data_IF_738175883769
#
_entry.id   IF_738175883769
#
_cell.length_a   1.000
_cell.length_b   1.000
_cell.length_c   1.000
_cell.angle_alpha   90.00
_cell.angle_beta   90.00
_cell.angle_gamma   90.00
#
_symmetry.space_group_name_H-M   'P 1'
#
loop_
_entity.id
_entity.type
_entity.pdbx_description
1 polymer ?
#
# COMPACT_ATOMS: atom_id res chain seq x y z
N UNK A 1 64.23 -64.72 -61.41
CA UNK A 1 64.73 -63.83 -60.27
C UNK A 1 63.88 -62.32 -60.52
N UNK A 2 63.24 -62.08 -61.93
CA UNK A 2 62.88 -60.47 -62.56
C UNK A 2 61.32 -61.23 -62.12
N UNK A 3 60.79 -62.12 -62.27
CA UNK A 3 59.39 -62.52 -62.17
C UNK A 3 58.76 -62.55 -60.82
N UNK A 4 59.59 -63.25 -59.91
CA UNK A 4 59.50 -63.08 -58.24
C UNK A 4 59.78 -62.08 -57.64
N UNK A 5 60.34 -61.24 -58.26
CA UNK A 5 60.81 -59.35 -57.69
C UNK A 5 59.30 -59.06 -58.06
N UNK A 6 58.88 -58.88 -58.96
CA UNK A 6 57.60 -58.38 -59.31
C UNK A 6 56.12 -58.54 -58.42
N UNK A 7 56.25 -59.95 -58.47
CA UNK A 7 55.29 -60.31 -57.48
C UNK A 7 55.12 -60.14 -55.90
N UNK A 8 56.52 -60.29 -55.48
CA UNK A 8 56.88 -59.79 -53.89
C UNK A 8 56.44 -58.31 -54.24
N UNK A 9 57.00 -57.33 -54.82
CA UNK A 9 56.46 -56.12 -54.59
C UNK A 9 54.65 -55.69 -54.93
N UNK A 10 53.65 -56.83 -56.14
CA UNK A 10 52.72 -56.50 -55.81
C UNK A 10 51.81 -56.82 -54.85
N UNK A 11 52.40 -58.14 -54.32
CA UNK A 11 52.08 -58.57 -52.53
C UNK A 11 51.90 -57.89 -51.64
N UNK A 12 53.32 -56.70 -51.35
CA UNK A 12 53.47 -55.92 -50.48
C UNK A 12 52.85 -54.88 -50.72
N UNK A 13 52.43 -54.50 -51.97
CA UNK A 13 51.15 -53.23 -52.01
C UNK A 13 50.06 -53.55 -51.68
N UNK A 14 49.59 -54.69 -52.11
CA UNK A 14 48.56 -55.21 -51.48
C UNK A 14 48.08 -55.14 -50.21
N UNK A 15 49.47 -56.04 -49.65
CA UNK A 15 49.38 -55.71 -48.07
C UNK A 15 49.30 -54.61 -47.45
N UNK A 16 49.89 -53.46 -48.10
CA UNK A 16 50.26 -52.35 -47.35
C UNK A 16 48.72 -51.30 -47.48
N UNK A 17 47.75 -51.79 -49.13
CA UNK A 17 46.45 -51.35 -48.93
C UNK A 17 45.68 -51.45 -47.80
N UNK A 18 45.52 -53.29 -47.34
CA UNK A 18 44.76 -53.72 -46.55
C UNK A 18 45.24 -53.01 -45.30
N UNK A 19 46.35 -53.06 -44.90
CA UNK A 19 46.79 -52.54 -43.28
C UNK A 19 46.70 -51.02 -42.86
N UNK A 20 46.41 -50.12 -43.99
CA UNK A 20 45.36 -48.94 -44.35
C UNK A 20 44.26 -49.07 -43.96
N UNK A 21 43.57 -49.79 -44.76
CA UNK A 21 41.54 -49.85 -44.78
C UNK A 21 41.75 -50.38 -43.29
N UNK A 22 42.25 -51.35 -42.89
CA UNK A 22 42.00 -51.67 -40.97
C UNK A 22 42.48 -50.68 -40.32
N UNK A 23 43.64 -50.02 -40.68
CA UNK A 23 43.48 -48.79 -39.54
C UNK A 23 42.82 -47.77 -39.52
N UNK A 24 42.30 -47.60 -40.90
CA UNK A 24 40.89 -46.67 -41.03
C UNK A 24 40.07 -47.21 -40.36
N UNK A 25 39.29 -48.40 -40.42
CA UNK A 25 38.04 -48.96 -39.67
C UNK A 25 38.34 -49.02 -37.93
N UNK A 26 39.46 -49.38 -37.90
CA UNK A 26 39.78 -49.21 -36.28
C UNK A 26 39.38 -47.99 -36.02
N UNK A 27 40.05 -46.84 -36.38
CA UNK A 27 40.06 -45.57 -35.72
C UNK A 27 38.43 -44.96 -36.05
N UNK A 28 37.65 -45.66 -37.00
CA UNK A 28 35.99 -45.58 -37.26
C UNK A 28 35.45 -46.14 -35.73
N UNK A 29 35.63 -47.55 -35.47
CA UNK A 29 35.22 -47.58 -34.36
C UNK A 29 35.87 -47.35 -33.10
N UNK A 30 36.47 -46.85 -33.34
CA UNK A 30 37.55 -46.30 -31.39
C UNK A 30 36.31 -45.02 -31.77
N UNK A 31 36.57 -44.32 -32.24
CA UNK A 31 35.13 -43.25 -32.43
C UNK A 31 33.66 -43.48 -32.01
N UNK A 32 33.17 -44.21 -32.88
CA UNK A 32 32.14 -44.86 -32.53
C UNK A 32 31.50 -45.89 -31.29
N UNK A 33 32.76 -46.13 -30.52
CA UNK A 33 32.77 -46.61 -29.43
C UNK A 33 32.87 -45.69 -28.28
N UNK A 34 33.76 -44.45 -28.50
CA UNK A 34 33.59 -43.33 -27.17
C UNK A 34 32.30 -42.54 -27.33
N UNK A 35 31.22 -42.44 -28.84
CA UNK A 35 30.08 -41.68 -28.85
C UNK A 35 29.06 -42.16 -28.05
N UNK A 36 29.48 -43.79 -28.49
CA UNK A 36 28.40 -45.33 -27.18
C UNK A 36 28.98 -44.57 -25.46
N UNK A 37 29.98 -44.39 -25.10
CA UNK A 37 30.15 -44.02 -23.59
C UNK A 37 29.46 -42.81 -23.56
N UNK A 38 29.48 -42.01 -24.02
CA UNK A 38 29.45 -40.54 -24.19
C UNK A 38 27.73 -40.84 -24.10
N UNK A 39 26.28 -41.36 -25.11
CA UNK A 39 25.30 -41.30 -24.68
C UNK A 39 25.38 -42.57 -23.58
N UNK A 40 25.54 -43.20 -23.15
CA UNK A 40 25.57 -44.39 -22.32
C UNK A 40 25.56 -43.78 -20.38
N UNK A 41 26.59 -42.45 -20.67
CA UNK A 41 26.73 -41.65 -19.58
C UNK A 41 25.28 -40.72 -19.12
N UNK A 42 24.89 -40.04 -20.87
CA UNK A 42 24.23 -39.31 -20.80
C UNK A 42 22.52 -39.98 -20.09
N UNK A 43 22.72 -41.24 -20.84
CA UNK A 43 21.33 -41.79 -20.18
C UNK A 43 21.26 -42.17 -18.90
N UNK A 44 22.51 -42.40 -18.35
CA UNK A 44 22.66 -42.74 -16.70
C UNK A 44 22.54 -41.75 -16.07
N UNK A 45 22.57 -40.56 -16.62
CA UNK A 45 22.21 -39.00 -15.94
C UNK A 45 20.21 -38.71 -16.22
N UNK A 46 19.86 -39.04 -17.39
CA UNK A 46 18.69 -38.75 -17.59
C UNK A 46 17.63 -39.50 -16.21
N UNK A 47 18.25 -40.84 -16.60
CA UNK A 47 17.78 -41.89 -15.26
C UNK A 47 17.98 -41.44 -13.91
N UNK A 48 18.72 -40.62 -13.46
CA UNK A 48 18.76 -40.41 -12.26
C UNK A 48 17.56 -39.28 -12.20
N UNK A 49 17.81 -37.95 -13.25
CA UNK A 49 16.65 -37.25 -12.95
C UNK A 49 15.14 -37.27 -13.18
N UNK A 50 15.11 -38.70 -13.82
CA UNK A 50 13.66 -39.16 -13.55
C UNK A 50 13.34 -39.86 -12.48
N UNK A 51 14.32 -40.66 -11.61
CA UNK A 51 14.08 -40.99 -10.56
C UNK A 51 13.63 -39.47 -9.68
N UNK A 52 14.58 -38.72 -9.22
CA UNK A 52 14.56 -37.58 -8.74
C UNK A 52 13.10 -36.63 -9.01
N UNK A 53 12.56 -36.75 -10.13
CA UNK A 53 11.15 -36.20 -10.50
C UNK A 53 10.12 -36.85 -9.99
N UNK A 54 10.56 -38.05 -10.24
CA UNK A 54 9.36 -39.19 -9.57
C UNK A 54 9.19 -39.57 -8.13
N UNK A 55 9.98 -38.98 -7.52
CA UNK A 55 10.15 -38.89 -6.09
C UNK A 55 9.59 -37.30 -5.32
N UNK A 56 10.19 -36.17 -5.92
CA UNK A 56 9.54 -35.49 -5.82
C UNK A 56 7.76 -35.22 -6.09
N UNK A 57 7.41 -35.68 -7.27
CA UNK A 57 5.99 -35.43 -7.24
C UNK A 57 5.04 -36.64 -6.10
N UNK A 58 5.68 -37.79 -5.53
CA UNK A 58 5.31 -38.13 -4.81
C UNK A 58 4.97 -37.34 -3.54
N UNK A 59 6.07 -36.73 -2.84
CA UNK A 59 6.03 -36.03 -1.95
C UNK A 59 4.97 -34.84 -2.19
N UNK A 60 4.92 -34.54 -3.25
CA UNK A 60 4.27 -33.31 -3.53
C UNK A 60 2.62 -33.85 -3.31
N UNK A 61 2.78 -34.53 -3.84
CA UNK A 61 1.11 -35.48 -4.17
C UNK A 61 0.73 -35.82 -2.59
N UNK A 62 1.46 -36.06 -1.58
CA UNK A 62 1.26 -36.32 -0.02
C UNK A 62 1.42 -35.23 0.88
N UNK A 63 2.08 -34.32 0.33
CA UNK A 63 1.78 -32.96 0.91
C UNK A 63 0.33 -32.37 0.92
N UNK A 64 0.39 -32.51 -0.78
CA UNK A 64 -1.29 -31.89 -1.21
C UNK A 64 -2.56 -32.50 -0.85
N UNK A 65 -2.43 -33.67 -0.25
CA UNK A 65 -3.55 -34.88 0.38
C UNK A 65 -3.41 -34.49 1.27
N UNK A 66 -2.50 -34.23 2.74
CA UNK A 66 -2.45 -34.06 3.83
C UNK A 66 -2.93 -32.59 4.06
N UNK A 67 -2.65 -31.20 3.20
CA UNK A 67 -3.19 -29.89 3.12
C UNK A 67 -4.36 -30.16 2.71
N UNK A 68 -5.15 -30.88 2.10
CA UNK A 68 -6.74 -31.21 1.71
C UNK A 68 -7.17 -31.74 2.85
N UNK A 69 -6.78 -32.31 3.64
CA UNK A 69 -7.65 -32.84 4.94
C UNK A 69 -7.77 -32.21 5.87
N UNK A 70 -6.66 -31.47 6.31
CA UNK A 70 -6.68 -30.18 6.85
C UNK A 70 -7.55 -29.52 6.63
N UNK A 71 -7.48 -28.81 5.25
CA UNK A 71 -8.72 -27.50 5.32
C UNK A 71 -9.55 -27.97 5.70
N UNK A 72 -10.26 -29.69 5.49
CA UNK A 72 -11.51 -29.92 5.43
C UNK A 72 -12.10 -29.84 6.92
N UNK A 73 -11.08 -30.06 8.17
CA UNK A 73 -10.99 -30.68 9.32
C UNK A 73 -11.69 -28.74 9.44
N UNK A 74 -10.90 -27.72 9.28
CA UNK A 74 -10.65 -26.37 9.20
C UNK A 74 -12.12 -25.96 9.14
N UNK A 75 -12.52 -26.33 8.01
CA UNK A 75 -13.52 -25.84 7.53
C UNK A 75 -14.81 -26.46 8.46
N UNK A 76 -14.74 -27.56 8.34
CA UNK A 76 -16.00 -28.22 9.20
C UNK A 76 -16.20 -27.33 10.95
N UNK A 77 -14.93 -27.35 11.81
CA UNK A 77 -14.74 -26.91 12.75
C UNK A 77 -14.99 -24.98 12.68
N UNK A 78 -14.73 -24.48 12.06
CA UNK A 78 -15.57 -23.04 11.27
C UNK A 78 -17.06 -22.98 11.07
N UNK A 79 -17.38 -23.78 10.77
CA UNK A 79 -18.87 -24.30 10.43
C UNK A 79 -19.94 -24.70 11.67
N UNK A 80 -19.06 -25.27 12.82
CA UNK A 80 -19.44 -25.72 14.11
C UNK A 80 -19.80 -23.99 14.97
N UNK A 81 -18.49 -23.38 14.36
CA UNK A 81 -18.47 -21.71 15.24
C UNK A 81 -19.11 -21.21 14.30
N UNK A 82 -19.43 -21.11 13.65
CA UNK A 82 -20.70 -20.18 12.80
C UNK A 82 -21.46 -20.51 13.05
N UNK A 83 -22.52 -21.43 13.65
CA UNK A 83 -23.44 -22.62 13.89
C UNK A 83 -23.57 -21.57 15.22
N UNK A 84 -23.12 -21.78 16.32
CA UNK A 84 -22.89 -22.09 17.26
C UNK A 84 -22.77 -20.14 17.85
N UNK A 85 -22.33 -19.45 17.05
CA UNK A 85 -22.72 -18.08 16.52
C UNK A 85 -23.47 -17.60 16.36
N UNK A 86 -24.52 -18.16 15.11
CA UNK A 86 -25.27 -17.34 15.34
C UNK A 86 -26.39 -17.51 16.46
N UNK A 87 -26.66 -18.86 17.09
CA UNK A 87 -27.51 -19.47 17.79
C UNK A 87 -27.21 -18.45 19.30
N UNK A 88 -26.31 -17.88 19.51
CA UNK A 88 -25.98 -16.96 20.45
C UNK A 88 -26.29 -15.74 19.93
N UNK A 89 -26.34 -15.25 18.51
CA UNK A 89 -26.99 -14.05 18.14
C UNK A 89 -28.58 -13.66 18.69
N UNK A 90 -29.07 -15.20 18.04
CA UNK A 90 -30.59 -15.30 18.21
C UNK A 90 -30.65 -15.10 19.48
N UNK A 91 -30.54 -15.64 20.66
CA UNK A 91 -30.84 -15.52 21.82
C UNK A 91 -30.60 -13.63 22.39
N UNK A 92 -29.49 -13.40 21.78
CA UNK A 92 -29.35 -11.89 22.24
C UNK A 92 -30.69 -10.99 21.46
N UNK A 93 -30.69 -11.41 20.77
CA UNK A 93 -32.13 -10.82 19.66
C UNK A 93 -33.01 -10.88 20.74
N UNK A 94 -33.35 -11.86 20.97
CA UNK A 94 -34.71 -12.30 21.62
C UNK A 94 -34.63 -11.61 23.77
N UNK A 95 -33.11 -11.46 24.34
CA UNK A 95 -32.88 -10.79 25.00
C UNK A 95 -33.15 -9.39 25.11
N UNK A 96 -33.25 -8.30 23.66
CA UNK A 96 -33.02 -7.37 23.70
C UNK A 96 -34.72 -6.95 23.12
N UNK A 97 -35.28 -7.84 22.17
CA UNK A 97 -36.57 -7.85 22.20
C UNK A 97 -37.32 -7.70 23.73
N UNK A 98 -36.96 -8.45 24.79
CA UNK A 98 -37.63 -8.56 25.90
C UNK A 98 -37.22 -7.09 26.69
N UNK A 99 -35.92 -6.60 26.35
CA UNK A 99 -35.39 -5.45 27.24
C UNK A 99 -36.52 -4.19 26.89
N UNK A 100 -36.53 -4.36 25.61
CA UNK A 100 -37.65 -3.08 24.66
C UNK A 100 -38.68 -2.83 25.54
N UNK A 101 -39.45 -4.27 25.85
CA UNK A 101 -40.88 -4.45 25.88
C UNK A 101 -40.69 -4.35 27.52
N UNK A 102 -40.51 -4.47 28.59
CA UNK A 102 -39.70 -3.78 29.79
C UNK A 102 -39.76 -2.61 30.06
N UNK A 103 -38.99 -1.69 28.97
CA UNK A 103 -38.66 -0.68 29.08
C UNK A 103 -39.64 0.40 28.56
N UNK A 104 -40.84 -0.27 28.14
CA UNK A 104 -41.98 0.33 27.65
C UNK A 104 -43.12 0.32 28.07
N UNK A 105 -42.64 -0.86 28.99
CA UNK A 105 -43.91 -1.01 30.79
C UNK A 105 -43.10 0.36 31.55
N UNK A 106 -42.18 0.58 31.88
CA UNK A 106 -41.46 0.87 32.54
C UNK A 106 -41.47 3.04 32.53
N UNK A 107 -41.47 2.85 30.92
CA UNK A 107 -41.76 4.19 30.51
C UNK A 107 -43.25 4.28 30.50
N UNK A 108 -44.03 3.46 30.38
CA UNK A 108 -45.93 3.79 31.10
C UNK A 108 -46.10 4.37 32.20
N UNK A 109 -45.43 3.13 32.97
CA UNK A 109 -46.05 3.37 34.46
C UNK A 109 -45.46 5.01 35.20
N UNK A 110 -43.95 5.48 34.28
CA UNK A 110 -43.35 6.89 34.60
C UNK A 110 -44.26 7.90 34.09
N UNK A 111 -45.12 7.71 32.81
CA UNK A 111 -45.64 8.33 32.43
C UNK A 111 -47.36 8.59 33.51
N UNK A 112 -47.62 7.35 34.08
CA UNK A 112 -48.78 7.57 35.33
C UNK A 112 -48.10 8.41 36.33
N UNK A 113 -46.86 7.96 36.74
CA UNK A 113 -46.78 8.65 37.97
C UNK A 113 -46.31 10.35 37.61
N UNK A 114 -46.04 10.16 36.64
CA UNK A 114 -45.72 12.06 36.28
C UNK A 114 -46.85 12.84 36.08
N UNK A 115 -48.35 12.28 35.76
CA UNK A 115 -49.46 12.48 35.82
C UNK A 115 -49.90 12.73 37.10
N UNK A 116 -49.49 11.71 38.06
CA UNK A 116 -50.17 11.85 39.52
C UNK A 116 -49.35 12.94 40.49
N UNK A 117 -48.33 12.94 40.04
CA UNK A 117 -47.02 14.29 40.48
C UNK A 117 -47.89 15.52 40.66
N UNK A 118 -47.98 15.75 38.75
CA UNK A 118 -48.85 17.04 38.38
C UNK A 118 -49.97 16.98 38.93
N UNK A 119 -50.83 16.18 39.27
CA UNK A 119 -52.08 16.74 40.04
C UNK A 119 -51.92 16.74 41.88
N UNK A 120 -50.64 16.21 41.85
CA UNK A 120 -50.63 16.73 43.61
C UNK A 120 -50.05 17.99 43.66
N UNK A 121 -49.14 18.44 42.35
CA UNK A 121 -48.49 19.80 42.60
C UNK A 121 -49.81 20.49 42.27
N UNK A 122 -50.57 20.16 41.19
CA UNK A 122 -51.67 21.50 40.98
C UNK A 122 -52.80 21.60 42.40
N UNK A 123 -52.93 20.83 43.26
CA UNK A 123 -53.51 20.49 44.14
C UNK A 123 -52.50 21.57 45.31
N UNK A 124 -51.51 21.36 45.59
CA UNK A 124 -50.42 22.10 46.38
C UNK A 124 -50.35 23.40 46.09
N UNK A 125 -50.71 23.60 45.06
CA UNK A 125 -50.09 25.22 44.21
C UNK A 125 -52.02 26.16 44.83
N UNK A 126 -52.92 25.51 44.76
CA UNK A 126 -54.02 25.75 44.96
C UNK A 126 -54.20 26.38 45.95
N UNK A 127 -53.99 25.04 47.53
CA UNK A 127 -53.88 25.02 48.87
C UNK A 127 -52.60 26.07 49.45
N UNK A 128 -51.67 26.49 48.66
CA UNK A 128 -51.05 27.64 48.64
C UNK A 128 -51.84 29.04 48.04
N UNK A 129 -52.19 28.88 47.40
CA UNK A 129 -53.23 30.44 46.83
C UNK A 129 -54.21 30.54 47.76
N UNK A 130 -54.42 29.62 48.36
CA UNK A 130 -55.82 29.82 49.71
C UNK A 130 -55.39 30.13 50.73
N UNK A 131 -53.89 29.39 51.48
CA UNK A 131 -53.47 30.12 52.44
C UNK A 131 -52.94 31.49 52.23
N UNK A 132 -52.36 32.06 51.14
CA UNK A 132 -52.03 33.15 50.68
C UNK A 132 -53.08 34.22 50.96
N UNK A 133 -54.40 33.77 50.52
CA UNK A 133 -55.57 34.62 50.43
C UNK A 133 -56.17 34.90 51.70
N UNK A 134 -55.79 33.54 53.04
CA UNK A 134 -56.27 33.86 54.12
C UNK A 134 -55.36 34.57 55.09
N UNK A 135 -54.23 34.36 54.31
CA UNK A 135 -53.41 35.23 55.09
C UNK A 135 -53.09 36.87 55.00
N UNK A 136 -53.73 37.38 53.94
CA UNK A 136 -54.62 38.67 53.25
C UNK A 136 -55.40 39.38 54.29
N UNK A 137 -56.30 38.13 54.05
CA UNK A 137 -58.00 38.30 54.69
C UNK A 137 -57.42 38.25 56.22
N UNK A 138 -56.42 37.98 57.20
CA UNK A 138 -55.95 38.03 57.97
C UNK A 138 -55.29 39.55 58.61
N UNK A 139 -54.37 39.97 57.50
CA UNK A 139 -53.94 41.49 57.44
C UNK A 139 -54.87 42.51 57.08
N UNK A 140 -56.38 41.88 56.70
CA UNK A 140 -57.01 43.43 56.52
C UNK A 140 -58.06 43.27 57.50
N UNK A 141 -58.04 41.97 58.11
CA UNK A 141 -59.09 41.95 59.41
C UNK A 141 -58.59 42.53 60.88
N UNK A 142 -57.40 43.06 60.72
CA UNK A 142 -56.53 43.62 62.01
C UNK A 142 -56.07 44.76 61.61
N UNK A 143 -56.84 45.64 61.78
CA UNK A 143 -56.31 47.05 62.08
C UNK A 143 -55.42 47.15 63.34
N UNK A 144 -54.17 47.10 63.63
CA UNK A 144 -53.21 47.52 64.39
C UNK A 144 -52.04 46.86 64.33
N UNK A 145 -51.01 47.45 64.37
CA UNK A 145 -49.36 47.04 64.60
C UNK A 145 -48.62 46.77 63.34
N UNK A 146 -48.00 47.64 62.53
CA UNK A 146 -46.52 47.85 62.45
C UNK A 146 -45.67 46.53 62.65
N UNK A 147 -45.00 46.03 61.86
CA UNK A 147 -43.47 46.00 61.52
C UNK A 147 -42.88 45.75 60.13
N UNK A 148 -42.21 46.21 59.70
CA UNK A 148 -40.73 46.64 58.14
C UNK A 148 -41.09 44.86 58.40
N UNK A 149 -40.40 44.57 57.08
CA UNK A 149 -39.29 43.98 56.65
C UNK A 149 -39.42 44.27 55.25
N UNK A 150 -38.73 45.49 54.42
CA UNK A 150 -37.40 45.25 53.19
C UNK A 150 -37.92 44.05 52.38
N UNK A 151 -37.95 44.34 51.07
CA UNK A 151 -37.63 44.05 49.74
C UNK A 151 -36.30 44.07 49.76
N UNK A 152 -35.97 43.08 49.23
CA UNK A 152 -34.42 43.12 48.30
C UNK A 152 -33.53 43.00 48.94
N UNK A 153 -32.31 41.99 49.01
CA UNK A 153 -31.33 41.90 48.77
C UNK A 153 -30.93 40.82 47.73
N UNK A 154 -30.49 40.59 46.67
CA UNK A 154 -29.65 39.93 45.76
C UNK A 154 -28.30 39.68 46.06
N UNK A 155 -28.40 38.98 46.53
CA UNK A 155 -26.58 38.45 47.16
C UNK A 155 -26.04 37.98 45.96
N UNK A 156 -25.47 38.48 45.11
CA UNK A 156 -24.50 37.64 44.42
C UNK A 156 -23.45 36.82 45.04
N UNK A 157 -23.83 35.80 45.29
CA UNK A 157 -22.66 35.21 45.50
C UNK A 157 -21.39 35.28 44.55
N UNK A 158 -20.10 35.43 44.75
CA UNK A 158 -19.27 34.94 43.63
C UNK A 158 -18.30 33.69 43.82
N UNK A 159 -18.83 32.73 42.64
CA UNK A 159 -18.41 31.44 42.52
C UNK A 159 -16.88 32.03 42.09
N UNK A 160 -15.79 31.48 42.62
CA UNK A 160 -14.27 31.45 42.62
C UNK A 160 -14.24 30.95 41.16
N UNK A 161 -14.03 31.45 40.23
CA UNK A 161 -13.60 30.75 38.91
C UNK A 161 -12.60 30.17 39.16
N UNK A 162 -12.28 28.74 39.53
CA UNK A 162 -11.06 28.06 38.78
C UNK A 162 -10.68 28.28 36.90
N UNK A 163 -9.49 28.67 37.53
CA UNK A 163 -8.69 28.66 36.28
C UNK A 163 -8.64 26.88 35.62
N UNK A 164 -10.25 26.88 34.77
CA UNK A 164 -9.67 25.75 33.68
C UNK A 164 -8.50 25.91 32.57
N UNK A 165 -7.61 25.82 33.23
CA UNK A 165 -6.79 25.10 32.04
C UNK A 165 -7.30 24.35 31.13
N UNK A 166 -7.66 24.62 29.93
CA UNK A 166 -8.57 24.00 28.87
C UNK A 166 -8.19 22.59 28.98
N UNK A 167 -8.76 21.86 29.65
CA UNK A 167 -8.72 20.22 29.71
C UNK A 167 -8.72 19.10 28.70
N UNK A 168 -9.25 20.34 27.37
CA UNK A 168 -9.04 19.03 26.38
C UNK A 168 -7.63 19.40 25.83
N UNK A 169 -6.69 20.41 25.50
CA UNK A 169 -5.64 20.70 25.16
C UNK A 169 -4.55 19.53 25.14
N UNK A 170 -4.30 18.87 26.49
CA UNK A 170 -3.48 17.85 27.25
C UNK A 170 -4.24 16.70 26.59
N UNK A 171 -5.29 16.33 26.77
CA UNK A 171 -6.13 14.94 25.71
C UNK A 171 -5.32 15.28 24.18
N UNK A 172 -5.50 15.92 23.48
CA UNK A 172 -5.19 16.24 22.23
C UNK A 172 -3.64 15.98 21.89
N UNK A 173 -2.93 16.60 22.69
CA UNK A 173 -1.30 16.60 22.62
C UNK A 173 -0.89 14.76 23.17
N UNK A 174 -1.65 14.26 24.03
CA UNK A 174 -1.86 13.10 24.36
C UNK A 174 -2.19 12.05 23.22
N UNK A 175 -3.03 12.21 22.45
CA UNK A 175 -3.77 11.88 21.21
C UNK A 175 -2.52 11.87 20.00
N UNK A 176 -2.25 12.88 19.52
CA UNK A 176 -1.02 13.36 18.79
C UNK A 176 0.30 12.14 19.52
N UNK A 177 0.25 11.98 20.73
CA UNK A 177 1.43 11.35 20.82
C UNK A 177 1.17 9.84 20.16
N UNK A 178 0.13 9.52 20.67
CA UNK A 178 -0.31 7.85 20.39
C UNK A 178 -0.17 7.43 19.03
N UNK A 179 -1.05 8.51 18.01
CA UNK A 179 -1.22 8.57 16.80
C UNK A 179 0.27 8.75 16.10
N UNK A 180 1.12 9.22 17.00
CA UNK A 180 2.66 8.93 16.22
C UNK A 180 3.10 7.94 16.53
N UNK A 181 3.07 7.48 17.58
CA UNK A 181 3.63 6.15 18.03
C UNK A 181 2.83 5.48 17.35
N UNK A 182 1.78 4.42 17.39
CA UNK A 182 1.13 3.83 16.50
C UNK A 182 1.10 3.75 15.09
N UNK A 183 1.63 5.08 14.47
CA UNK A 183 1.65 4.96 12.98
C UNK A 183 3.58 4.51 12.38
N UNK A 184 4.63 5.03 13.69
CA UNK A 184 5.66 5.00 13.66
C UNK A 184 6.17 3.54 13.84
N UNK A 185 5.29 3.28 14.62
CA UNK A 185 5.85 1.99 15.43
C UNK A 185 5.20 0.64 15.15
N UNK A 186 3.58 1.02 14.72
CA UNK A 186 3.23 -0.49 14.40
C UNK A 186 2.92 -0.21 13.08
N UNK A 187 2.41 0.67 12.36
CA UNK A 187 1.63 0.86 10.93
C UNK A 187 2.84 1.14 10.03
N UNK A 188 3.38 1.58 10.39
CA UNK A 188 4.84 1.78 8.97
C UNK A 188 5.72 1.02 9.02
N UNK A 189 5.79 -0.50 10.02
CA UNK A 189 6.39 -1.44 9.63
C UNK A 189 5.65 -2.72 8.92
N UNK A 190 5.63 -2.39 7.27
CA UNK A 190 5.38 -3.09 6.23
C UNK A 190 6.36 -3.80 5.99
N UNK A 191 6.89 -5.03 6.31
CA UNK A 191 7.88 -5.54 5.72
C UNK A 191 7.19 -6.49 4.14
N UNK A 192 8.48 -5.68 3.61
CA UNK A 192 8.55 -6.62 2.28
C UNK A 192 8.38 -8.29 2.05
N UNK A 193 7.60 -8.70 2.11
CA UNK A 193 7.57 -9.84 1.72
C UNK A 193 9.08 -11.06 0.95
N UNK A 194 9.64 -11.75 1.44
CA UNK A 194 10.81 -12.18 0.46
C UNK A 194 12.01 -11.79 1.32
N UNK A 195 12.24 -11.61 3.05
CA UNK A 195 13.73 -12.19 2.90
C UNK A 195 13.81 -13.54 2.87
N UNK A 196 14.56 -14.50 2.22
CA UNK A 196 14.50 -15.57 1.94
C UNK A 196 15.03 -16.54 3.18
N UNK A 197 14.34 -17.90 2.86
CA UNK A 197 15.20 -18.89 3.47
C UNK A 197 15.87 -19.21 5.07
N UNK A 198 15.65 -18.54 6.29
CA UNK A 198 15.69 -19.03 7.45
C UNK A 198 14.69 -18.06 8.27
N UNK A 199 13.70 -18.96 8.99
CA UNK A 199 12.70 -18.72 9.88
C UNK A 199 11.44 -19.03 9.83
N UNK A 200 10.64 -20.13 9.11
CA UNK A 200 9.12 -20.80 8.98
C UNK A 200 8.64 -20.55 10.35
N UNK A 201 9.27 -20.75 11.65
CA UNK A 201 8.70 -20.22 12.92
C UNK A 201 8.42 -18.58 13.26
N UNK A 202 8.91 -17.83 12.86
CA UNK A 202 8.80 -16.13 12.74
C UNK A 202 7.83 -15.88 11.97
N UNK A 203 7.57 -16.52 10.54
CA UNK A 203 6.47 -16.39 9.70
C UNK A 203 4.83 -16.60 10.20
N UNK A 204 4.65 -17.07 11.44
CA UNK A 204 3.80 -17.97 11.49
C UNK A 204 3.08 -16.89 12.48
N UNK A 205 4.17 -16.31 13.33
CA UNK A 205 3.69 -15.07 14.68
C UNK A 205 3.10 -13.53 13.91
N UNK A 206 4.14 -13.53 12.43
CA UNK A 206 4.12 -12.26 11.94
C UNK A 206 2.66 -12.29 11.16
N UNK A 207 2.20 -13.48 10.66
CA UNK A 207 1.01 -13.38 9.98
C UNK A 207 -0.11 -13.08 10.93
N UNK A 208 -0.10 -13.94 11.54
CA UNK A 208 -1.41 -13.62 12.95
C UNK A 208 -1.53 -12.45 13.44
N UNK A 209 -0.33 -11.48 14.06
CA UNK A 209 -0.50 -10.01 14.40
C UNK A 209 -0.89 -9.09 13.20
N UNK A 210 -0.33 -9.52 11.99
CA UNK A 210 -0.59 -8.80 10.69
C UNK A 210 -2.20 -8.74 10.50
N UNK A 211 -3.22 -9.63 10.92
CA UNK A 211 -4.09 -10.14 10.79
C UNK A 211 -5.28 -8.93 11.76
N UNK A 212 -4.63 -9.36 12.79
CA UNK A 212 -4.84 -8.38 14.27
C UNK A 212 -5.29 -6.66 13.64
N UNK A 213 -4.02 -6.56 13.36
CA UNK A 213 -3.75 -5.28 13.03
C UNK A 213 -4.64 -4.93 11.81
N UNK A 214 -4.91 -5.57 10.82
CA UNK A 214 -5.59 -5.51 9.34
C UNK A 214 -7.23 -5.08 10.24
N UNK A 215 -7.46 -6.19 11.06
CA UNK A 215 -9.20 -6.29 11.62
C UNK A 215 -9.49 -4.80 12.27
N UNK A 216 -8.16 -4.26 12.94
CA UNK A 216 -8.44 -2.95 14.06
C UNK A 216 -8.04 -1.55 13.00
N UNK A 217 -7.87 -1.81 11.93
CA UNK A 217 -7.60 -0.79 11.09
C UNK A 217 -9.21 -0.92 10.45
N UNK A 218 -9.67 -2.00 9.96
CA UNK A 218 -10.90 -1.91 9.03
C UNK A 218 -12.15 -1.14 10.02
N UNK A 219 -12.18 -1.68 11.64
CA UNK A 219 -13.00 -1.15 12.24
C UNK A 219 -12.47 0.35 12.31
N UNK A 220 -11.40 0.86 12.98
CA UNK A 220 -11.31 2.40 13.29
C UNK A 220 -11.36 2.90 11.88
N UNK A 221 -10.97 3.10 10.58
CA UNK A 221 -10.90 3.74 9.42
C UNK A 221 -12.23 4.65 9.49
N UNK A 222 -13.42 3.86 9.19
CA UNK A 222 -14.97 4.18 8.89
C UNK A 222 -14.95 6.09 10.03
N UNK A 223 -14.38 5.44 11.38
CA UNK A 223 -14.75 6.68 12.41
C UNK A 223 -13.55 7.63 11.80
N UNK A 224 -12.40 7.31 11.71
CA UNK A 224 -11.20 8.02 11.46
C UNK A 224 -11.59 9.03 10.35
N UNK A 225 -11.69 8.60 9.51
CA UNK A 225 -12.14 9.18 8.42
C UNK A 225 -13.96 10.11 8.32
N UNK A 226 -14.67 10.29 8.70
CA UNK A 226 -15.78 10.93 9.15
C UNK A 226 -15.12 12.17 10.07
N UNK A 227 -14.36 12.20 10.91
CA UNK A 227 -13.53 12.92 11.81
C UNK A 227 -12.77 14.24 10.86
N UNK A 228 -12.05 13.39 9.90
CA UNK A 228 -11.23 13.96 9.05
C UNK A 228 -11.71 15.28 8.50
N UNK A 229 -12.58 15.21 8.31
CA UNK A 229 -13.52 16.98 7.61
C UNK A 229 -13.34 17.89 9.01
N UNK A 230 -13.86 17.57 10.47
CA UNK A 230 -13.94 18.18 11.25
C UNK A 230 -12.21 18.35 12.16
N UNK A 231 -11.27 17.54 12.23
CA UNK A 231 -10.09 17.69 12.85
C UNK A 231 -9.57 19.56 12.59
N UNK A 232 -9.44 20.20 11.06
CA UNK A 232 -9.03 21.32 11.43
C UNK A 232 -9.03 22.55 12.08
N UNK A 233 -10.43 22.15 12.25
CA UNK A 233 -11.34 22.76 13.27
C UNK A 233 -11.25 22.56 15.12
N UNK A 234 -10.78 21.39 15.05
CA UNK A 234 -10.58 21.19 16.60
C UNK A 234 -8.95 21.71 16.99
N UNK A 235 -8.15 21.02 16.24
CA UNK A 235 -6.69 20.96 16.54
C UNK A 235 -6.39 21.35 15.52
N UNK A 236 -5.46 22.36 14.99
CA UNK A 236 -4.40 22.41 13.76
C UNK A 236 -3.47 21.40 13.88
N UNK A 237 -2.88 21.37 15.49
CA UNK A 237 -1.54 20.46 15.58
C UNK A 237 -1.71 19.18 15.35
N UNK A 238 -3.52 18.35 15.47
CA UNK A 238 -4.02 16.94 15.14
C UNK A 238 -3.96 16.67 13.81
N UNK A 239 -4.04 17.75 12.73
CA UNK A 239 -4.01 16.94 11.23
C UNK A 239 -2.90 16.60 10.82
N UNK A 240 -1.73 16.71 11.12
CA UNK A 240 -0.38 16.04 10.79
C UNK A 240 -1.22 14.42 11.00
N UNK A 241 -0.84 14.13 12.49
CA UNK A 241 -0.87 12.98 13.22
C UNK A 241 -2.34 11.78 12.45
N UNK A 242 -3.30 12.71 12.63
CA UNK A 242 -4.37 12.15 11.98
C UNK A 242 -4.37 11.93 10.51
N UNK A 243 -3.77 12.49 9.72
CA UNK A 243 -3.47 12.41 8.21
C UNK A 243 -2.75 11.02 8.29
N UNK A 244 -1.06 11.16 9.03
CA UNK A 244 -0.40 10.13 8.91
C UNK A 244 -0.99 9.03 9.53
N UNK A 245 -1.98 8.68 10.58
CA UNK A 245 -2.67 7.50 11.09
C UNK A 245 -3.37 6.49 10.26
N UNK A 246 -4.49 7.70 9.81
CA UNK A 246 -5.26 7.37 8.41
C UNK A 246 -4.12 6.74 7.18
N UNK A 247 -3.34 7.15 6.72
CA UNK A 247 -2.51 6.79 5.68
C UNK A 247 -2.17 5.23 5.81
N UNK A 248 -1.51 4.92 6.93
CA UNK A 248 -0.54 4.27 7.35
C UNK A 248 -1.64 2.99 7.96
N UNK A 249 -2.45 3.00 8.47
CA UNK A 249 -3.90 2.32 8.53
C UNK A 249 -4.25 1.56 7.47
N UNK A 250 -4.68 2.53 5.74
CA UNK A 250 -5.07 2.05 4.70
C UNK A 250 -3.85 1.50 4.11
N UNK A 251 -2.46 1.59 4.37
CA UNK A 251 -1.29 0.31 3.31
C UNK A 251 -1.52 -0.39 4.34
N UNK A 252 -2.07 -0.76 5.26
CA UNK A 252 -2.07 -2.44 6.14
C UNK A 252 -3.29 -3.19 5.37
N UNK A 253 -4.30 -2.78 4.61
CA UNK A 253 -4.78 -2.89 4.09
C UNK A 253 -4.25 -3.54 2.73
N UNK A 254 -4.77 -4.80 2.71
CA UNK A 254 -3.83 -5.36 1.32
C UNK A 254 -5.53 -4.98 -0.17
N UNK A 255 -4.42 -4.50 -1.25
CA UNK A 255 -4.86 -4.47 -2.61
C UNK A 255 -6.20 -4.66 -2.35
N UNK A 256 -6.81 -6.31 -2.22
CA UNK A 256 -7.85 -7.49 -2.32
C UNK A 256 -9.06 -7.08 -1.47
N UNK A 257 -8.54 -5.95 -0.37
CA UNK A 257 -9.65 -6.09 1.09
C UNK A 257 -10.14 -4.38 0.85
N UNK A 258 -9.69 -3.72 0.00
CA UNK A 258 -10.16 -2.34 -0.11
C UNK A 258 -11.25 -2.17 -0.67
N UNK A 259 -12.16 -3.57 -1.29
CA UNK A 259 -13.47 -3.82 -2.36
C UNK A 259 -14.43 -4.07 -1.65
N UNK A 260 -14.19 -4.52 0.23
CA UNK A 260 -15.33 -4.68 1.25
C UNK A 260 -15.62 -2.92 2.32
N UNK A 261 -14.69 -1.96 1.58
CA UNK A 261 -14.68 -1.04 1.93
C UNK A 261 -15.97 0.12 1.13
N UNK A 262 -17.19 -0.20 1.96
CA UNK A 262 -18.01 1.05 0.51
C UNK A 262 -17.61 2.36 0.14
N UNK A 263 -17.98 2.36 -0.85
CA UNK A 263 -17.06 3.45 -1.69
C UNK A 263 -17.45 4.47 -1.76
N UNK A 264 -18.92 4.83 -0.47
CA UNK A 264 -19.53 6.12 0.04
C UNK A 264 -18.06 6.63 1.10
N UNK A 265 -17.31 5.90 1.56
CA UNK A 265 -16.15 6.45 2.65
C UNK A 265 -14.92 7.14 1.82
N UNK A 266 -14.32 6.46 0.77
CA UNK A 266 -13.86 6.90 -0.42
C UNK A 266 -14.12 8.52 -0.86
N UNK A 267 -15.30 8.30 -1.23
CA UNK A 267 -16.58 9.55 -2.47
C UNK A 267 -16.40 11.34 -0.89
N UNK A 268 -16.54 10.58 0.05
CA UNK A 268 -16.50 11.56 0.76
C UNK A 268 -15.00 12.06 1.64
N UNK A 269 -14.05 10.88 0.92
CA UNK A 269 -12.97 12.14 1.42
C UNK A 269 -12.58 12.66 0.25
N UNK A 270 -12.98 12.04 -1.32
CA UNK A 270 -13.15 13.25 -2.05
C UNK A 270 -14.35 14.51 -1.91
N UNK A 271 -14.79 14.52 -0.71
CA UNK A 271 -16.12 15.70 -0.88
C UNK A 271 -15.07 16.55 -0.09
N UNK A 272 -13.39 16.23 0.61
CA UNK A 272 -12.85 17.86 0.18
C UNK A 272 -13.15 18.50 -0.32
N UNK A 273 -13.65 18.35 -1.73
CA UNK A 273 -13.52 18.90 -2.79
C UNK A 273 -14.30 20.33 -2.83
N UNK A 274 -15.18 20.45 -1.76
CA UNK A 274 -16.07 21.45 -1.45
C UNK A 274 -16.06 22.45 -0.44
N UNK A 275 -15.69 21.86 0.54
CA UNK A 275 -15.98 22.80 1.94
C UNK A 275 -15.28 23.54 2.07
N UNK A 276 -13.90 24.16 1.53
CA UNK A 276 -13.38 25.50 2.33
C UNK A 276 -13.30 26.82 1.22
N UNK A 277 -14.39 26.37 0.33
CA UNK A 277 -14.72 27.87 -0.41
C UNK A 277 -15.62 28.33 0.84
N UNK A 278 -15.47 29.28 1.48
CA UNK A 278 -16.06 30.63 2.54
C UNK A 278 -17.47 29.95 2.46
N UNK A 279 -18.25 30.10 3.85
CA UNK A 279 -19.53 30.07 4.00
C UNK A 279 -20.56 31.42 3.60
N UNK A 280 -19.54 32.30 3.10
CA UNK A 280 -19.95 33.64 3.29
C UNK A 280 -19.31 34.15 1.75
N UNK A 281 -20.52 34.26 0.61
CA UNK A 281 -20.39 35.16 -0.10
C UNK A 281 -21.50 34.98 -1.28
N UNK A 282 -22.48 35.72 -1.24
CA UNK A 282 -23.37 35.68 -2.17
C UNK A 282 -22.82 36.41 -3.40
N UNK A 283 -22.90 35.91 -5.04
CA UNK A 283 -23.06 36.25 -5.96
C UNK A 283 -22.87 35.60 -7.25
N UNK A 284 -23.97 36.36 -8.19
CA UNK A 284 -24.69 35.66 -9.42
C UNK A 284 -23.72 34.72 -10.59
N UNK A 285 -24.56 34.13 -11.63
CA UNK A 285 -23.83 33.47 -12.11
C UNK A 285 -22.97 33.97 -13.54
N UNK A 286 -21.70 34.26 -14.06
CA UNK A 286 -21.34 34.49 -15.29
C UNK A 286 -20.00 33.91 -15.48
N UNK A 287 -20.56 33.08 -17.04
CA UNK A 287 -19.44 31.87 -17.52
C UNK A 287 -17.87 32.41 -17.80
N UNK A 288 -17.51 31.18 -17.46
CA UNK A 288 -16.51 30.84 -18.34
C UNK A 288 -15.95 29.50 -18.24
N UNK A 289 -15.72 28.38 -18.74
CA UNK A 289 -14.85 27.08 -18.28
C UNK A 289 -13.52 27.28 -17.86
N UNK A 290 -13.06 27.22 -17.08
CA UNK A 290 -11.46 26.36 -16.46
C UNK A 290 -11.79 25.99 -15.55
N UNK A 291 -11.14 24.87 -15.76
CA UNK A 291 -10.53 23.99 -14.62
C UNK A 291 -9.73 24.84 -13.25
N UNK A 292 -10.68 25.29 -12.10
CA UNK A 292 -9.95 25.61 -11.09
C UNK A 292 -9.16 24.79 -10.36
N UNK A 293 -7.63 24.92 -9.99
CA UNK A 293 -6.65 23.63 -9.37
C UNK A 293 -7.58 23.97 -8.11
N UNK A 294 -7.60 22.43 -7.34
CA UNK A 294 -7.83 22.31 -5.96
C UNK A 294 -6.84 22.81 -5.02
N UNK A 295 -7.75 23.72 -3.89
CA UNK A 295 -7.07 24.54 -2.89
C UNK A 295 -5.92 23.96 -2.05
N UNK A 296 -6.01 22.53 -2.23
CA UNK A 296 -4.52 21.67 -1.37
C UNK A 296 -3.47 21.55 -1.55
N UNK A 297 -3.19 21.95 -3.20
CA UNK A 297 -1.93 21.66 -3.77
C UNK A 297 -0.81 22.59 -3.60
N UNK A 298 -1.32 23.65 -3.43
CA UNK A 298 -0.71 25.59 -3.62
C UNK A 298 -0.35 25.81 -2.50
N UNK A 299 -0.77 25.42 -1.30
CA UNK A 299 -1.25 26.28 -0.19
C UNK A 299 -1.06 26.23 1.15
N UNK A 300 0.02 24.86 1.74
CA UNK A 300 -0.24 24.15 2.91
C UNK A 300 1.61 23.76 3.54
N UNK A 301 1.53 23.81 4.30
CA UNK A 301 3.52 23.67 4.67
C UNK A 301 3.66 22.09 3.81
N UNK A 302 5.07 22.51 3.57
CA UNK A 302 5.01 21.03 2.51
C UNK A 302 5.46 19.65 2.86
N UNK A 303 5.28 19.72 4.46
CA UNK A 303 4.69 18.40 4.62
C UNK A 303 3.55 17.49 4.71
N UNK A 304 2.49 18.63 4.81
CA UNK A 304 0.82 18.61 4.71
C UNK A 304 0.77 18.63 3.29
N UNK A 305 1.08 19.09 2.37
CA UNK A 305 0.88 19.11 0.70
C UNK A 305 0.85 17.98 0.41
N UNK A 306 2.62 17.22 1.07
CA UNK A 306 3.09 16.34 0.06
C UNK A 306 2.28 14.56 0.72
N UNK A 307 1.95 14.84 2.50
CA UNK A 307 1.10 13.85 2.61
C UNK A 307 0.11 13.70 2.15
N UNK A 308 -0.85 14.80 2.20
CA UNK A 308 -2.02 14.62 1.64
C UNK A 308 -1.86 14.26 0.00
N UNK A 309 -1.12 14.89 -1.00
CA UNK A 309 -0.71 13.82 -2.07
C UNK A 309 -0.59 12.69 -2.49
N UNK A 310 0.42 12.33 -1.30
CA UNK A 310 1.11 10.46 -1.23
C UNK A 310 -0.81 10.01 -0.91
N UNK A 311 -1.10 10.12 0.23
CA UNK A 311 -2.49 9.94 0.44
C UNK A 311 -3.45 9.35 -0.45
N UNK A 312 -3.54 10.84 -1.32
CA UNK A 312 -4.90 10.55 -2.54
C UNK A 312 -4.78 9.91 -3.26
N UNK A 313 -3.26 9.73 -3.70
CA UNK A 313 -2.92 9.29 -5.03
C UNK A 313 -3.40 7.98 -5.55
N UNK A 314 -3.11 6.93 -4.73
CA UNK A 314 -3.97 5.82 -4.88
C UNK A 314 -5.37 5.62 -5.10
N UNK A 315 -6.25 7.26 -4.79
CA UNK A 315 -7.72 7.42 -4.56
C UNK A 315 -8.19 8.08 -5.48
N UNK A 316 -7.44 8.70 -6.67
CA UNK A 316 -7.97 9.24 -7.78
C UNK A 316 -8.08 8.72 -8.92
N UNK A 317 -9.08 8.35 -9.10
CA UNK A 317 -9.44 7.95 -10.18
C UNK A 317 -9.66 8.90 -12.06
N UNK A 318 -9.62 9.66 -11.89
CA UNK A 318 -10.08 11.10 -12.75
C UNK A 318 -8.54 11.90 -12.91
N UNK A 319 -8.14 11.31 -14.80
CA UNK A 319 -6.57 11.44 -15.05
C UNK A 319 -6.03 12.96 -14.77
N UNK A 320 -7.05 14.67 -14.60
CA UNK A 320 -6.67 15.63 -14.38
C UNK A 320 -6.35 16.01 -13.33
N UNK A 321 -7.03 15.36 -12.14
CA UNK A 321 -6.27 15.62 -10.79
C UNK A 321 -5.06 14.64 -10.70
N UNK A 322 -5.03 13.52 -11.27
CA UNK A 322 -3.59 12.54 -11.21
C UNK A 322 -2.79 13.37 -12.02
N UNK A 323 -2.75 13.81 -13.05
CA UNK A 323 -1.50 15.07 -13.32
C UNK A 323 -0.95 16.15 -12.09
N UNK A 324 -2.47 16.78 -11.99
CA UNK A 324 -2.08 17.43 -10.97
C UNK A 324 -1.45 17.38 -10.28
N UNK A 325 -1.92 15.88 -8.76
CA UNK A 325 -1.13 15.50 -8.10
C UNK A 325 0.25 15.34 -8.26
N UNK A 326 0.31 14.59 -9.66
CA UNK A 326 1.67 14.35 -9.73
C UNK A 326 2.67 15.70 -10.10
N UNK A 327 2.27 16.38 -10.83
CA UNK A 327 2.78 18.04 -10.52
C UNK A 327 3.29 18.49 -9.81
N UNK A 328 2.89 18.56 -8.55
CA UNK A 328 2.69 19.02 -7.07
C UNK A 328 4.01 18.09 -6.23
N UNK A 329 3.55 16.86 -6.81
CA UNK A 329 4.72 15.83 -6.31
C UNK A 329 6.01 15.93 -6.75
N UNK A 330 5.95 16.31 -8.17
CA UNK A 330 7.54 16.82 -8.41
C UNK A 330 8.25 17.81 -8.16
N UNK A 331 6.75 18.55 -7.86
CA UNK A 331 7.75 20.28 -7.40
C UNK A 331 8.07 19.71 -5.53
N UNK A 332 7.70 19.07 -4.80
CA UNK A 332 8.17 18.87 -3.59
C UNK A 332 9.56 17.81 -3.59
N UNK A 333 9.47 17.50 -4.18
CA UNK A 333 10.69 16.30 -4.48
C UNK A 333 12.06 16.96 -5.08
N UNK A 334 11.72 18.05 -5.44
CA UNK A 334 12.72 18.74 -6.21
C UNK A 334 13.83 19.76 -4.43
N UNK A 335 13.11 19.13 -3.44
CA UNK A 335 13.73 19.38 -1.99
C UNK A 335 13.95 18.28 -1.14
N UNK A 336 15.27 18.16 -0.59
CA UNK A 336 15.79 17.29 0.01
C UNK A 336 14.55 17.30 1.52
N UNK A 337 13.70 17.42 1.90
CA UNK A 337 12.89 17.39 2.36
C UNK A 337 11.59 16.77 1.95
N UNK A 338 11.21 16.80 1.05
CA UNK A 338 10.31 16.39 0.19
C UNK A 338 11.02 14.91 -0.48
N UNK A 339 12.03 14.90 -0.14
CA UNK A 339 12.61 13.47 -0.49
C UNK A 339 12.68 12.99 0.30
N UNK A 340 12.85 13.52 1.74
CA UNK A 340 12.89 12.24 3.09
C UNK A 340 11.56 11.81 3.28
N UNK A 341 10.40 12.85 2.87
CA UNK A 341 9.14 12.36 2.91
C UNK A 341 8.61 10.88 2.42
N UNK A 342 9.23 11.39 1.14
CA UNK A 342 8.72 10.09 0.27
C UNK A 342 9.57 8.78 0.44
N UNK A 343 10.23 8.92 1.29
CA UNK A 343 11.51 7.71 1.58
C UNK A 343 10.14 7.52 3.32
N UNK A 344 10.31 8.41 3.90
CA UNK A 344 9.23 8.09 4.95
C UNK A 344 8.26 7.29 4.83
N UNK A 345 7.13 7.61 4.07
CA UNK A 345 5.98 7.39 3.49
C UNK A 345 6.20 6.28 2.88
N UNK A 346 7.14 5.57 2.47
CA UNK A 346 7.10 4.21 1.39
C UNK A 346 6.27 4.50 0.11
N UNK A 347 6.64 5.93 -0.64
CA UNK A 347 5.83 6.30 -1.70
C UNK A 347 6.26 5.17 -3.21
N UNK A 348 7.17 4.78 -2.94
CA UNK A 348 7.65 3.90 -4.10
C UNK A 348 6.47 2.94 -4.52
N UNK A 349 5.73 2.01 -3.64
CA UNK A 349 5.04 1.31 -3.97
C UNK A 349 3.27 1.79 -4.60
N UNK A 350 3.05 2.96 -4.24
CA UNK A 350 1.94 4.16 -4.45
C UNK A 350 2.14 4.70 -5.58
N UNK A 351 3.64 5.14 -6.07
CA UNK A 351 3.69 5.48 -7.45
C UNK A 351 3.60 4.54 -8.91
N UNK A 352 3.98 3.49 -8.10
CA UNK A 352 4.00 2.51 -8.74
C UNK A 352 2.80 1.60 -9.61
N UNK A 353 2.17 1.57 -8.92
CA UNK A 353 0.57 1.46 -9.36
C UNK A 353 -0.03 2.37 -10.75
N UNK A 354 0.66 3.20 -10.28
CA UNK A 354 0.07 4.46 -11.65
C UNK A 354 1.13 4.49 -13.06
N UNK A 355 2.16 3.23 -13.06
CA UNK A 355 3.08 2.82 -14.05
C UNK A 355 2.62 2.26 -15.03
N UNK A 356 1.06 1.89 -14.96
CA UNK A 356 0.18 0.74 -15.53
C UNK A 356 -1.32 1.71 -16.45
N UNK A 357 -0.92 3.02 -16.09
CA UNK A 357 -1.69 4.02 -17.13
C UNK A 357 -1.64 4.33 -18.42
N UNK A 358 -2.19 4.07 -19.18
CA UNK A 358 -2.28 3.86 -20.94
C UNK A 358 -2.28 5.61 -21.39
N UNK A 359 -2.52 6.51 -20.84
CA UNK A 359 -2.20 7.74 -20.99
C UNK A 359 -0.63 8.34 -20.90
N UNK A 360 -0.33 8.91 -21.66
CA UNK A 360 1.32 9.22 -22.23
C UNK A 360 1.40 10.26 -21.43
N UNK A 361 1.11 11.54 -21.00
CA UNK A 361 0.68 12.45 -20.60
C UNK A 361 1.01 12.05 -19.04
N UNK A 362 0.19 11.27 -18.26
CA UNK A 362 0.21 10.63 -16.91
C UNK A 362 1.30 9.89 -16.69
N UNK A 363 2.01 8.87 -17.55
CA UNK A 363 2.76 8.28 -17.25
C UNK A 363 4.11 8.89 -17.08
N UNK A 364 4.64 10.16 -18.12
CA UNK A 364 5.27 10.93 -17.69
C UNK A 364 5.92 11.76 -16.51
N UNK A 365 4.66 12.20 -16.42
CA UNK A 365 4.36 12.70 -14.96
C UNK A 365 4.95 11.75 -13.86
N UNK A 366 4.53 10.39 -13.76
CA UNK A 366 4.54 9.49 -12.98
C UNK A 366 6.43 9.26 -12.76
N UNK A 367 6.53 9.20 -13.93
CA UNK A 367 8.38 8.98 -14.22
C UNK A 367 8.96 9.51 -13.52
N UNK A 368 8.68 10.63 -14.23
CA UNK A 368 9.27 11.98 -13.41
C UNK A 368 9.61 12.20 -11.85
N UNK A 369 8.83 11.86 -11.00
CA UNK A 369 8.67 11.81 -9.96
C UNK A 369 9.72 11.11 -9.18
N UNK A 370 9.68 10.18 -10.39
CA UNK A 370 10.84 8.52 -9.73
C UNK A 370 12.06 9.37 -10.60
N UNK A 371 11.89 10.11 -11.80
CA UNK A 371 13.68 10.61 -11.76
C UNK A 371 13.70 12.07 -10.48
N UNK A 372 12.75 12.53 -10.30
CA UNK A 372 13.50 13.47 -8.95
C UNK A 372 14.06 12.73 -8.00
N UNK A 373 13.75 11.65 -7.84
CA UNK A 373 14.60 10.86 -6.70
C UNK A 373 15.63 10.65 -6.67
N UNK A 374 16.26 10.58 -8.21
CA UNK A 374 17.63 9.54 -8.88
C UNK A 374 18.59 10.71 -8.89
N UNK A 375 18.44 12.47 -8.48
CA UNK A 375 19.31 13.19 -8.48
C UNK A 375 20.17 13.16 -7.13
N UNK A 376 21.27 13.60 -7.40
CA UNK A 376 22.35 13.57 -6.31
C UNK A 376 21.99 14.15 -4.82
N UNK A 377 21.46 12.84 -3.81
CA UNK A 377 21.30 13.84 -2.88
C UNK A 377 21.47 12.60 -1.46
N UNK A 378 21.53 12.77 -0.33
CA UNK A 378 21.58 12.06 0.55
C UNK A 378 20.29 10.75 1.13
N UNK A 379 19.48 11.17 -0.21
CA UNK A 379 18.45 9.91 -0.10
C UNK A 379 18.29 9.18 -1.31
N UNK A 380 19.16 9.66 -2.09
CA UNK A 380 19.57 8.64 -3.27
C UNK A 380 19.52 7.09 -2.95
N UNK A 381 20.53 7.14 -2.07
CA UNK A 381 20.67 5.52 -2.22
C UNK A 381 19.60 4.42 -1.20
N UNK A 382 19.13 5.33 0.24
CA UNK A 382 17.87 5.04 0.57
C UNK A 382 16.48 4.74 -0.73
N UNK A 383 16.81 5.46 -1.77
CA UNK A 383 15.52 5.23 -2.98
C UNK A 383 15.74 4.18 -3.88
N UNK A 384 17.06 3.92 -4.02
CA UNK A 384 17.25 2.96 -4.80
C UNK A 384 17.20 1.23 -4.43
N UNK A 385 17.56 1.51 -2.88
CA UNK A 385 17.26 0.68 -1.64
C UNK A 385 15.68 0.03 -1.94
N UNK A 386 15.03 1.07 -1.92
CA UNK A 386 13.39 1.12 -1.67
C UNK A 386 12.72 0.68 -3.09
N UNK A 387 13.46 0.94 -3.99
CA UNK A 387 13.16 0.33 -5.38
C UNK A 387 13.85 -1.26 -5.73
N UNK A 388 14.72 -1.60 -4.86
CA UNK A 388 15.38 -3.05 -4.91
C UNK A 388 14.53 -4.25 -4.99
N UNK A 389 13.11 -4.06 -5.35
CA UNK A 389 12.18 -5.44 -4.85
C UNK A 389 11.63 -5.50 -6.43
N UNK A 390 10.81 -7.01 -6.23
CA UNK A 390 9.79 -7.84 -6.92
C UNK A 390 9.09 -6.86 -7.77
N UNK A 391 8.06 -5.72 -6.88
CA UNK A 391 7.36 -5.37 -7.57
C UNK A 391 7.54 -4.11 -8.41
N UNK A 392 8.68 -3.39 -7.72
CA UNK A 392 9.55 -2.50 -8.80
C UNK A 392 9.58 -3.22 -10.28
N UNK A 393 10.64 -3.98 -10.09
CA UNK A 393 11.09 -4.87 -11.04
C UNK A 393 10.11 -5.47 -12.36
N UNK A 394 9.11 -6.08 -11.37
CA UNK A 394 7.91 -6.32 -12.48
C UNK A 394 7.14 -5.51 -12.83
N UNK A 395 7.31 -4.20 -12.69
CA UNK A 395 6.40 -3.04 -12.81
C UNK A 395 7.07 -2.67 -14.49
N UNK A 396 8.79 -2.00 -13.98
CA UNK A 396 9.37 -2.10 -15.38
C UNK A 396 9.34 -3.31 -16.71
N UNK A 397 9.30 -4.31 -16.15
CA UNK A 397 9.15 -5.58 -17.19
C UNK A 397 7.64 -5.14 -17.79
N UNK A 398 7.04 -4.88 -16.91
CA UNK A 398 5.41 -5.02 -17.99
C UNK A 398 5.54 -3.67 -18.95
N UNK A 399 5.46 -2.28 -18.42
CA UNK A 399 5.72 -1.17 -18.63
C UNK A 399 6.81 -1.46 -20.06
N UNK A 400 7.40 -1.46 -20.04
CA UNK A 400 9.21 -2.37 -21.00
C UNK A 400 8.51 -3.22 -22.22
N UNK A 401 7.46 -4.20 -22.21
CA UNK A 401 6.71 -4.94 -23.10
C UNK A 401 5.64 -3.91 -23.77
N UNK A 402 5.64 -2.88 -23.18
CA UNK A 402 4.02 -2.46 -23.77
C UNK A 402 4.48 -1.78 -25.18
N UNK A 403 3.84 -2.04 -26.61
CA UNK A 403 4.07 -2.04 -27.85
C UNK A 403 3.78 -0.30 -28.18
N UNK A 404 5.19 0.32 -28.87
CA UNK A 404 5.23 1.64 -29.02
C UNK A 404 4.94 2.54 -27.73
N UNK A 405 5.98 2.23 -26.71
CA UNK A 405 6.29 2.30 -25.40
C UNK A 405 6.92 4.25 -25.93
N UNK A 406 6.86 5.18 -25.38
CA UNK A 406 7.46 7.00 -25.78
C UNK A 406 8.72 6.44 -25.71
N UNK A 407 9.72 7.16 -26.26
CA UNK A 407 11.20 7.06 -26.51
C UNK A 407 11.41 8.21 -25.10
N UNK A 408 10.46 9.13 -24.94
CA UNK A 408 11.22 9.70 -24.27
C UNK A 408 11.14 9.38 -22.53
N UNK A 409 9.37 8.80 -22.70
CA UNK A 409 9.01 7.96 -21.41
C UNK A 409 10.70 6.75 -21.22
N UNK A 410 10.78 5.99 -22.24
CA UNK A 410 11.80 4.72 -22.24
C UNK A 410 12.98 5.31 -21.77
N UNK A 411 13.70 6.61 -22.16
CA UNK A 411 15.13 7.17 -21.69
C UNK A 411 14.56 7.58 -20.30
N UNK A 412 14.08 8.10 -19.95
CA UNK A 412 14.01 8.44 -18.39
C UNK A 412 13.66 7.15 -17.67
N UNK A 413 13.00 6.25 -18.03
CA UNK A 413 13.08 4.60 -17.35
C UNK A 413 14.37 3.89 -17.29
N UNK A 414 15.50 4.33 -18.38
CA UNK A 414 16.84 4.10 -18.94
C UNK A 414 17.12 4.62 -17.25
N UNK A 415 17.54 5.97 -17.13
CA UNK A 415 18.10 6.01 -16.19
C UNK A 415 17.62 5.43 -14.55
N UNK A 416 16.60 5.23 -14.51
CA UNK A 416 16.25 4.67 -12.95
C UNK A 416 17.14 3.22 -13.29
N UNK A 417 16.70 2.31 -14.64
CA UNK A 417 17.41 1.12 -14.57
C UNK A 417 18.74 1.33 -14.30
N UNK A 418 19.44 2.38 -15.12
CA UNK A 418 20.75 2.63 -15.11
C UNK A 418 21.70 2.24 -14.01
N UNK A 419 20.78 3.12 -12.45
CA UNK A 419 21.13 3.54 -11.59
C UNK A 419 21.02 1.95 -10.72
N UNK A 420 20.21 1.18 -10.91
CA UNK A 420 19.56 -0.09 -10.29
C UNK A 420 20.68 -0.96 -10.65
N UNK A 421 21.38 -1.09 -11.97
CA UNK A 421 22.09 -1.99 -12.14
C UNK A 421 23.35 -1.76 -11.84
N UNK A 422 23.70 -0.86 -10.89
CA UNK A 422 25.03 -1.11 -10.04
C UNK A 422 24.91 -1.50 -9.28
N UNK A 423 23.60 -1.83 -8.36
CA UNK A 423 23.63 -2.53 -6.95
C UNK A 423 24.04 -4.14 -7.49
N UNK A 424 24.46 -4.68 -7.11
CA UNK A 424 25.40 -6.40 -7.50
C UNK A 424 24.11 -7.05 -6.92
N UNK A 425 23.41 -7.24 -5.78
CA UNK A 425 22.30 -8.33 -5.19
C UNK A 425 21.14 -7.76 -6.27
N UNK A 426 20.76 -6.66 -6.95
CA UNK A 426 19.76 -6.25 -8.26
C UNK A 426 19.78 -7.34 -9.57
N UNK A 427 21.08 -7.68 -10.01
CA UNK A 427 21.16 -8.27 -11.30
C UNK A 427 20.37 -9.60 -11.02
N UNK A 428 20.01 -10.66 -10.15
CA UNK A 428 18.91 -11.40 -9.85
C UNK A 428 16.98 -11.14 -10.29
N UNK A 429 17.09 -9.61 -10.15
CA UNK A 429 15.84 -9.45 -10.27
C UNK A 429 15.64 -8.64 -11.85
N UNK A 430 16.97 -8.45 -12.82
CA UNK A 430 16.69 -7.69 -13.76
C UNK A 430 16.83 -9.44 -15.01
N UNK A 431 17.34 -10.27 -14.40
CA UNK A 431 17.26 -11.49 -14.77
C UNK A 431 16.02 -12.55 -14.76
N UNK A 432 15.23 -12.29 -13.58
CA UNK A 432 14.19 -13.09 -13.25
C UNK A 432 12.71 -12.18 -13.86
N UNK A 433 13.24 -11.25 -14.46
CA UNK A 433 12.22 -10.34 -15.18
C UNK A 433 12.52 -9.97 -16.33
N UNK A 434 13.57 -10.63 -16.77
CA UNK A 434 13.86 -10.83 -18.48
C UNK A 434 14.20 -9.71 -18.90
N UNK A 435 14.40 -8.23 -17.99
CA UNK A 435 14.55 -6.88 -18.45
C UNK A 435 15.98 -6.66 -19.09
N UNK A 436 16.64 -7.42 -19.00
CA UNK A 436 18.30 -7.51 -19.68
C UNK A 436 17.70 -7.90 -20.92
N UNK A 437 17.49 -8.79 -21.85
CA UNK A 437 16.92 -9.01 -22.95
C UNK A 437 16.31 -7.91 -23.45
N UNK A 438 15.50 -7.80 -22.89
CA UNK A 438 14.42 -6.72 -23.39
C UNK A 438 15.08 -5.22 -23.80
N UNK A 439 16.22 -4.76 -22.70
CA UNK A 439 16.88 -3.92 -22.62
C UNK A 439 18.21 -4.05 -24.33
N UNK A 440 18.29 -5.29 -24.32
CA UNK A 440 19.41 -5.69 -25.55
C UNK A 440 18.61 -5.56 -27.48
N UNK A 441 17.13 -5.86 -26.70
CA UNK A 441 16.44 -6.05 -28.09
C UNK A 441 16.44 -4.32 -28.48
N UNK A 442 16.23 -3.20 -27.25
CA UNK A 442 15.52 -2.21 -27.20
C UNK A 442 17.07 -1.54 -27.90
N UNK A 443 18.54 -2.20 -27.24
CA UNK A 443 19.40 -0.99 -27.86
C UNK A 443 19.98 -1.39 -29.14
N UNK A 444 19.40 -2.94 -29.35
CA UNK A 444 19.62 -3.08 -31.14
C UNK A 444 18.94 -2.31 -31.98
N UNK A 445 17.64 -1.96 -32.09
CA UNK A 445 16.98 -1.16 -32.39
C UNK A 445 16.59 0.48 -32.42
N UNK A 446 17.51 0.71 -31.64
CA UNK A 446 17.36 2.49 -31.19
C UNK A 446 18.54 2.93 -32.33
N UNK A 447 17.88 4.21 -32.72
CA UNK A 447 18.69 4.79 -33.49
C UNK A 447 19.48 5.69 -32.94
N UNK A 448 21.31 5.78 -33.72
CA UNK A 448 22.08 6.31 -33.22
C UNK A 448 22.41 7.53 -32.26
N UNK A 449 21.26 8.28 -33.44
CA UNK A 449 20.96 9.68 -32.79
C UNK A 449 19.96 10.13 -31.29
N UNK A 450 19.53 9.24 -30.95
CA UNK A 450 19.47 9.04 -29.39
C UNK A 450 20.81 8.61 -28.18
N UNK A 451 21.35 9.27 -28.33
CA UNK A 451 22.49 9.04 -27.86
C UNK A 451 22.63 8.98 -26.23
N UNK A 452 21.86 9.55 -25.67
CA UNK A 452 21.44 9.66 -23.89
C UNK A 452 21.16 7.75 -24.12
N UNK A 453 20.09 7.52 -24.57
CA UNK A 453 19.29 6.23 -24.36
C UNK A 453 20.36 5.06 -24.72
N UNK A 454 20.92 5.22 -25.72
CA UNK A 454 22.21 4.37 -25.61
C UNK A 454 22.98 3.97 -24.86
N UNK A 455 23.74 5.46 -24.43
CA UNK A 455 24.79 5.32 -23.31
C UNK A 455 24.29 4.40 -21.75
N UNK A 456 22.66 4.79 -21.37
CA UNK A 456 22.17 4.30 -20.30
C UNK A 456 22.26 2.82 -20.65
N UNK A 457 21.73 2.44 -21.68
CA UNK A 457 21.25 0.72 -22.42
C UNK A 457 22.70 0.23 -22.16
N UNK A 458 23.83 0.93 -22.75
CA UNK A 458 25.38 -0.04 -22.78
C UNK A 458 25.77 -0.03 -21.07
N UNK A 459 25.68 1.04 -20.47
CA UNK A 459 26.14 1.51 -19.08
C UNK A 459 25.11 -0.03 -18.49
N UNK A 460 23.94 -0.03 -18.60
CA UNK A 460 23.16 -0.95 -17.69
C UNK A 460 23.63 -2.51 -18.31
N UNK A 461 23.50 -2.94 -19.50
CA UNK A 461 24.15 -4.30 -19.88
C UNK A 461 25.73 -4.66 -19.69
N UNK A 462 26.80 -3.30 -19.23
CA UNK A 462 27.94 -2.85 -18.51
C UNK A 462 27.89 -3.55 -17.20
N UNK A 463 27.28 -3.27 -16.55
CA UNK A 463 26.83 -3.56 -14.89
C UNK A 463 26.35 -5.09 -14.89
N UNK A 464 26.10 -5.34 -15.57
CA UNK A 464 25.52 -6.70 -15.69
C UNK A 464 25.96 -7.50 -15.92
N UNK A 465 26.88 -7.33 -16.67
CA UNK A 465 28.32 -8.39 -17.46
C UNK A 465 27.79 -8.97 -18.34
N UNK A 466 27.05 -8.13 -19.88
CA UNK A 466 26.38 -8.82 -20.39
C UNK A 466 27.42 -8.07 -21.87
N UNK A 467 27.76 -6.75 -22.02
CA UNK A 467 28.81 -6.47 -23.04
C UNK A 467 29.91 -7.09 -22.58
N UNK A 468 31.04 -7.88 -23.38
CA UNK A 468 32.65 -7.51 -23.16
C UNK A 468 32.57 -6.27 -23.79
N UNK A 469 34.02 -5.35 -23.61
CA UNK A 469 34.02 -4.67 -23.66
C UNK A 469 34.42 -4.69 -25.25
N UNK A 470 33.94 -4.22 -26.10
CA UNK A 470 34.27 -3.68 -27.93
C UNK A 470 34.86 -2.81 -27.31
N UNK A 471 36.60 -2.38 -26.37
CA UNK A 471 37.24 -1.50 -26.69
C UNK A 471 37.19 -1.31 -28.39
N UNK A 472 36.57 0.22 -28.48
CA UNK A 472 36.98 1.63 -29.70
C UNK A 472 38.12 0.63 -30.51
N UNK A 473 38.48 0.25 -30.96
CA UNK A 473 39.46 0.12 -32.08
C UNK A 473 38.67 1.29 -33.26
N UNK A 474 39.46 2.34 -32.81
CA UNK A 474 39.39 3.44 -33.71
C UNK A 474 40.20 3.09 -35.19
N UNK A 475 39.12 2.13 -36.12
CA UNK A 475 39.77 2.08 -37.57
C UNK A 475 39.63 3.40 -37.90
N UNK A 476 40.44 3.95 -37.77
CA UNK A 476 40.89 5.17 -38.98
C UNK A 476 42.34 5.06 -39.62
N UNK A 477 42.26 3.79 -40.52
CA UNK A 477 42.67 3.69 -41.58
C UNK A 477 41.69 2.47 -42.66
N UNK A 478 41.83 3.93 -43.44
CA UNK A 478 42.03 3.90 -45.06
C UNK A 478 41.10 4.87 -45.70
#
# INVERSE_FOLDING_TARGET
>A
IFKSYVLIQCETAAQQEFAEELQKREHFLVEREQLLFRHETALSKMKGVEEEVLTRFQIMKEQHVAEVAHLTEVLKDKNKESKRLRSSFDALKELNDNLKKQLNEVSEENKKMEIQAKRVQARLDNLQRKYEFMTIQRLKGNSHAVHEMKSLRQEKVPVSKTYKVPLNAQVYELLTVFMDWISDYHLSKLKSEESGMDGEKLLFKFASQRNDIQEKCIKLLPVMTEQLQWMPFVNAKLHEPFVKFIYWSLRQLEAGTLHLFPTCTLSNLGAFKGALSNPFHNSTPSSTLQPRPIPFFKKESCPISFQNTIFYLPQINKADYLAQAFDSLCLDLKTDEGKILFLEYQAVPVILNHLRISSKGLLSNVIDSLLQMTVESKSLQPFLEACSNTLFFRTCSVLLRTPKLDLQILEKLSIILQKLSKIKSNKKFFELFTIHLMLQEIQRTTHPEHAFLCINLNSTLFNLGLTKCNSLASNSSH
#
